data_IF_271214535306
#
_entry.id   IF_271214535306
#
_cell.length_a   1.000
_cell.length_b   1.000
_cell.length_c   1.000
_cell.angle_alpha   90.00
_cell.angle_beta   90.00
_cell.angle_gamma   90.00
#
_symmetry.space_group_name_H-M   'P 1'
#
loop_
_entity.id
_entity.type
_entity.pdbx_description
1 polymer ?
#
# COMPACT_ATOMS: atom_id res chain seq x y z
N UNK A 1 20.98 3.55 45.98
CA UNK A 1 19.59 2.49 45.96
C UNK A 1 19.34 2.42 44.32
N UNK A 2 19.45 1.18 44.35
CA UNK A 2 18.59 0.29 42.96
C UNK A 2 17.16 0.34 42.75
N UNK A 3 17.04 1.29 42.11
CA UNK A 3 15.30 1.23 41.73
C UNK A 3 15.26 -0.47 40.55
N UNK A 4 14.47 -1.07 41.39
CA UNK A 4 14.21 -1.67 40.77
C UNK A 4 12.57 -1.94 40.05
N UNK A 5 12.68 -1.80 38.47
CA UNK A 5 11.89 -1.50 37.83
C UNK A 5 11.08 -2.84 37.80
N UNK A 6 9.93 -3.11 38.09
CA UNK A 6 8.49 -4.22 38.42
C UNK A 6 7.55 -4.19 36.82
N UNK A 7 8.38 -5.42 35.68
CA UNK A 7 7.18 -5.37 34.59
C UNK A 7 5.88 -5.98 35.10
N UNK A 8 5.18 -5.06 35.43
CA UNK A 8 3.70 -5.63 35.55
C UNK A 8 2.69 -6.12 33.78
N UNK A 9 2.77 -7.09 33.93
CA UNK A 9 1.85 -7.88 32.53
C UNK A 9 1.65 -7.27 31.34
N UNK A 10 2.67 -7.63 30.28
CA UNK A 10 2.58 -7.38 29.01
C UNK A 10 2.01 -8.83 28.38
N UNK A 11 1.43 -9.81 28.87
CA UNK A 11 1.33 -11.00 28.31
C UNK A 11 0.46 -11.20 27.69
N UNK A 12 -0.34 -10.08 26.59
CA UNK A 12 -1.12 -9.97 25.69
C UNK A 12 -0.91 -10.04 24.68
N UNK A 13 0.31 -9.22 24.05
CA UNK A 13 0.76 -8.26 22.56
C UNK A 13 1.26 -9.60 21.83
N UNK A 14 1.71 -10.22 22.48
CA UNK A 14 3.22 -11.67 21.91
C UNK A 14 2.33 -12.69 21.31
N UNK A 15 0.87 -12.51 21.14
CA UNK A 15 -0.14 -13.43 20.23
C UNK A 15 -0.65 -13.50 19.42
N UNK A 16 -0.32 -11.71 18.74
CA UNK A 16 -0.97 -11.44 17.51
C UNK A 16 0.73 -10.78 16.65
N UNK A 17 1.41 -11.31 17.01
CA UNK A 17 2.60 -11.11 15.75
C UNK A 17 3.64 -12.59 15.57
N UNK A 18 2.74 -13.81 15.25
CA UNK A 18 3.39 -14.90 14.48
C UNK A 18 4.58 -14.24 13.30
N UNK A 19 5.60 -14.57 12.88
CA UNK A 19 5.69 -14.00 11.95
C UNK A 19 5.40 -14.88 10.60
N UNK A 20 5.26 -13.78 9.43
CA UNK A 20 4.65 -14.65 8.22
C UNK A 20 5.37 -15.83 7.29
N UNK A 21 4.94 -17.13 7.83
CA UNK A 21 5.71 -17.97 7.00
C UNK A 21 5.60 -17.92 5.61
N UNK A 22 6.69 -18.50 5.46
CA UNK A 22 7.64 -17.84 3.97
C UNK A 22 6.49 -18.62 2.90
N UNK A 23 5.96 -17.81 2.22
CA UNK A 23 5.80 -18.00 1.01
C UNK A 23 6.77 -19.45 0.37
N UNK A 24 6.17 -19.85 -0.53
CA UNK A 24 7.06 -21.07 -0.97
C UNK A 24 7.80 -20.14 -2.82
N UNK A 25 8.41 -19.46 -2.49
CA UNK A 25 8.78 -18.97 -3.87
C UNK A 25 10.39 -19.56 -4.33
N UNK A 26 9.87 -21.09 -5.27
CA UNK A 26 10.83 -21.46 -6.32
C UNK A 26 11.51 -20.49 -6.63
N UNK A 27 13.06 -20.43 -6.74
CA UNK A 27 13.95 -20.50 -7.48
C UNK A 27 14.20 -21.54 -8.65
N UNK A 28 14.14 -21.69 -9.51
CA UNK A 28 13.97 -22.77 -10.67
C UNK A 28 15.80 -22.66 -10.59
N UNK A 29 16.25 -23.21 -10.21
CA UNK A 29 18.03 -24.10 -10.25
C UNK A 29 17.59 -25.43 -11.54
N UNK A 30 17.97 -25.04 -12.53
CA UNK A 30 18.34 -26.09 -13.83
C UNK A 30 19.79 -26.51 -13.40
N UNK A 31 19.33 -27.94 -13.17
CA UNK A 31 21.04 -28.45 -12.99
C UNK A 31 20.63 -29.37 -13.91
N UNK A 32 21.53 -28.90 -15.48
CA UNK A 32 22.43 -29.18 -16.65
C UNK A 32 22.84 -30.26 -15.97
N UNK A 33 22.48 -31.83 -15.92
CA UNK A 33 23.32 -32.87 -15.94
C UNK A 33 23.78 -34.10 -16.54
N UNK A 34 24.54 -33.50 -17.27
CA UNK A 34 24.94 -34.34 -18.47
C UNK A 34 26.36 -35.25 -18.13
N UNK A 35 26.15 -36.55 -18.27
CA UNK A 35 26.52 -37.48 -17.88
C UNK A 35 27.01 -38.39 -19.54
N UNK A 36 27.39 -37.90 -20.34
CA UNK A 36 28.00 -38.81 -21.71
C UNK A 36 28.61 -39.88 -20.99
N UNK A 37 28.56 -40.89 -21.16
CA UNK A 37 29.31 -42.10 -21.14
C UNK A 37 28.96 -42.73 -22.58
N UNK A 38 29.34 -42.39 -23.34
CA UNK A 38 29.37 -43.30 -24.47
C UNK A 38 29.95 -44.59 -24.40
N UNK A 39 29.57 -46.04 -24.26
CA UNK A 39 30.51 -46.79 -25.04
C UNK A 39 29.97 -47.22 -26.19
N UNK A 40 30.63 -46.89 -27.25
CA UNK A 40 30.93 -47.43 -28.80
C UNK A 40 31.38 -48.49 -29.13
N UNK A 41 29.88 -49.62 -29.22
CA UNK A 41 29.64 -51.02 -29.55
C UNK A 41 29.68 -50.63 -31.04
N UNK A 42 30.67 -51.03 -32.00
CA UNK A 42 30.83 -51.26 -33.57
C UNK A 42 29.40 -52.71 -33.40
N UNK A 43 28.21 -52.57 -34.99
CA UNK A 43 27.87 -53.71 -35.14
C UNK A 43 27.36 -52.78 -36.96
N UNK A 44 27.76 -52.86 -37.75
CA UNK A 44 27.96 -53.23 -39.09
C UNK A 44 26.03 -53.76 -39.45
N UNK A 45 25.11 -52.21 -40.32
CA UNK A 45 24.02 -52.50 -40.39
C UNK A 45 24.08 -52.88 -42.16
N UNK A 46 23.30 -53.66 -42.55
CA UNK A 46 22.90 -52.94 -43.88
C UNK A 46 21.63 -53.83 -43.89
N UNK A 47 20.77 -52.51 -44.52
CA UNK A 47 19.53 -52.55 -44.78
C UNK A 47 18.71 -53.78 -45.36
N UNK A 48 17.33 -54.53 -45.44
CA UNK A 48 16.46 -54.16 -45.29
C UNK A 48 15.14 -54.55 -44.28
N UNK A 49 14.50 -53.79 -43.66
CA UNK A 49 13.11 -53.93 -44.05
C UNK A 49 12.45 -52.86 -43.62
N UNK A 50 10.85 -52.22 -44.14
CA UNK A 50 9.71 -52.01 -43.80
C UNK A 50 9.20 -51.73 -42.34
N UNK A 51 9.86 -52.96 -41.50
CA UNK A 51 9.44 -53.08 -40.32
C UNK A 51 9.95 -51.78 -39.27
N UNK A 52 11.43 -51.65 -39.56
CA UNK A 52 12.07 -50.91 -38.66
C UNK A 52 11.82 -49.55 -38.65
N UNK A 53 10.96 -48.78 -40.23
CA UNK A 53 10.71 -47.89 -40.53
C UNK A 53 9.27 -47.10 -39.88
N UNK A 54 8.47 -48.83 -40.01
CA UNK A 54 7.26 -48.64 -39.43
C UNK A 54 7.03 -48.53 -37.41
N UNK A 55 8.20 -49.67 -37.52
CA UNK A 55 8.52 -49.99 -35.91
C UNK A 55 8.81 -47.95 -35.15
N UNK A 56 10.05 -47.56 -35.82
CA UNK A 56 10.12 -46.38 -35.38
C UNK A 56 8.79 -44.99 -35.69
N UNK A 57 7.99 -44.90 -36.61
CA UNK A 57 7.04 -44.49 -37.00
C UNK A 57 5.97 -44.73 -35.48
N UNK A 58 5.76 -45.88 -35.06
CA UNK A 58 4.65 -46.33 -34.49
C UNK A 58 5.13 -46.35 -32.98
N UNK A 59 6.76 -46.25 -32.83
CA UNK A 59 7.20 -45.58 -31.56
C UNK A 59 7.20 -44.29 -31.09
N UNK A 60 7.18 -43.48 -32.36
CA UNK A 60 7.22 -41.97 -32.54
C UNK A 60 5.98 -41.42 -32.19
N UNK A 61 5.32 -42.05 -32.59
CA UNK A 61 3.27 -41.38 -32.37
C UNK A 61 3.15 -42.09 -30.53
N UNK A 62 3.35 -43.62 -30.68
CA UNK A 62 3.48 -43.80 -29.27
C UNK A 62 4.05 -43.20 -28.14
N UNK A 63 5.52 -42.47 -28.32
CA UNK A 63 6.02 -41.56 -27.43
C UNK A 63 5.20 -40.42 -27.58
N UNK A 64 4.71 -39.94 -28.78
CA UNK A 64 4.55 -38.51 -29.01
C UNK A 64 2.87 -38.55 -28.38
N UNK A 65 2.16 -39.99 -28.40
CA UNK A 65 0.91 -39.90 -26.92
C UNK A 65 1.37 -39.79 -25.71
N UNK A 66 2.12 -40.67 -25.69
CA UNK A 66 2.99 -40.66 -23.95
C UNK A 66 3.01 -39.39 -23.50
N UNK A 67 3.57 -38.77 -24.59
CA UNK A 67 4.38 -36.62 -23.86
C UNK A 67 3.63 -36.03 -24.00
N UNK A 68 2.01 -36.21 -24.89
CA UNK A 68 0.99 -35.49 -24.91
C UNK A 68 0.17 -35.44 -23.68
N UNK A 69 0.43 -36.77 -22.74
CA UNK A 69 -0.39 -37.35 -22.00
C UNK A 69 0.41 -36.09 -20.52
N UNK A 70 1.95 -36.38 -20.62
CA UNK A 70 2.51 -36.02 -19.46
C UNK A 70 2.03 -34.53 -19.42
N UNK A 71 2.62 -34.10 -20.75
CA UNK A 71 1.89 -32.22 -20.90
C UNK A 71 0.27 -31.80 -20.10
N UNK A 72 -0.03 -32.87 -19.92
CA UNK A 72 -1.58 -32.46 -19.74
C UNK A 72 -1.56 -32.68 -17.94
N UNK A 73 -0.51 -33.58 -17.52
CA UNK A 73 -0.45 -33.65 -15.65
C UNK A 73 0.11 -32.29 -15.95
N UNK A 74 1.37 -31.75 -16.43
CA UNK A 74 2.04 -30.29 -16.01
C UNK A 74 1.26 -29.09 -15.94
N UNK A 75 -0.09 -29.14 -16.85
CA UNK A 75 -0.60 -28.29 -16.65
C UNK A 75 -2.02 -28.15 -15.25
N UNK A 76 -2.01 -29.76 -15.30
CA UNK A 76 -3.25 -29.92 -13.70
C UNK A 76 -2.44 -28.99 -12.88
N UNK A 77 -1.29 -29.45 -12.36
CA UNK A 77 -0.57 -29.04 -10.99
C UNK A 77 -0.54 -27.07 -11.04
N UNK A 78 -0.28 -26.45 -12.27
CA UNK A 78 -0.36 -25.32 -11.78
C UNK A 78 -1.45 -24.30 -11.93
N UNK A 79 -2.92 -25.49 -12.68
CA UNK A 79 -4.16 -24.69 -12.24
C UNK A 79 -3.90 -25.49 -10.54
N UNK A 80 -3.95 -26.32 -9.91
CA UNK A 80 -3.75 -26.39 -8.46
C UNK A 80 -3.22 -25.68 -7.49
N UNK A 81 -1.86 -25.16 -8.09
CA UNK A 81 -1.38 -23.98 -7.40
C UNK A 81 -1.88 -22.63 -7.69
N UNK A 82 -2.52 -22.21 -8.48
CA UNK A 82 -3.58 -20.97 -8.71
C UNK A 82 -4.65 -21.51 -7.68
N UNK A 83 -5.20 -21.83 -7.95
CA UNK A 83 -6.54 -21.86 -6.72
C UNK A 83 -6.10 -22.04 -5.46
N UNK A 84 -5.02 -22.58 -4.88
CA UNK A 84 -4.78 -22.57 -3.26
C UNK A 84 -4.27 -21.64 -3.06
N UNK A 85 -3.43 -20.51 -4.00
CA UNK A 85 -2.71 -18.85 -3.62
C UNK A 85 -4.32 -18.24 -3.75
N UNK A 86 -5.31 -18.41 -4.47
CA UNK A 86 -6.94 -17.80 -4.38
C UNK A 86 -6.91 -17.56 -3.31
N UNK A 87 -7.50 -19.07 -3.15
CA UNK A 87 -7.72 -19.47 -1.15
C UNK A 87 -7.59 -19.09 -0.46
N UNK A 88 -6.05 -18.60 -0.42
CA UNK A 88 -5.08 -18.25 0.83
C UNK A 88 -5.49 -16.80 0.66
N UNK A 89 -5.13 -16.01 -0.38
CA UNK A 89 -5.98 -14.67 -0.47
C UNK A 89 -6.94 -14.42 -0.12
N UNK A 90 -8.29 -15.41 0.14
CA UNK A 90 -9.80 -15.22 0.24
C UNK A 90 -10.00 -15.34 2.14
N UNK A 91 -9.19 -16.57 2.36
CA UNK A 91 -8.72 -16.37 3.76
C UNK A 91 -8.44 -15.59 4.73
N UNK A 92 -7.47 -14.62 3.82
CA UNK A 92 -7.08 -13.56 4.84
C UNK A 92 -7.64 -12.26 4.26
N UNK A 93 -8.86 -12.31 3.61
CA UNK A 93 -9.88 -10.85 3.23
C UNK A 93 -10.58 -11.75 4.58
N UNK A 94 -11.43 -12.78 4.51
CA UNK A 94 -12.20 -12.84 5.86
C UNK A 94 -11.77 -12.61 7.06
N UNK A 95 -10.54 -13.23 7.52
CA UNK A 95 -9.91 -13.13 8.56
C UNK A 95 -9.53 -11.30 8.71
N UNK A 96 -9.44 -10.90 7.89
CA UNK A 96 -9.37 -9.32 7.79
C UNK A 96 -10.66 -8.65 8.27
N UNK A 97 -11.62 -9.37 7.98
CA UNK A 97 -13.20 -9.06 7.94
C UNK A 97 -13.53 -9.35 9.08
N UNK A 98 -13.44 -10.17 9.47
CA UNK A 98 -14.09 -10.96 10.80
C UNK A 98 -13.18 -10.26 12.07
N UNK A 99 -12.17 -9.46 11.87
CA UNK A 99 -11.09 -9.12 13.05
C UNK A 99 -11.58 -7.39 12.44
N UNK A 100 -12.11 -7.39 11.84
CA UNK A 100 -13.13 -5.91 11.51
C UNK A 100 -13.41 -5.66 12.58
N UNK A 101 -14.81 -6.84 11.84
CA UNK A 101 -15.86 -6.91 13.12
C UNK A 101 -15.87 -7.31 14.28
N UNK A 102 -15.09 -7.96 14.78
CA UNK A 102 -14.36 -8.34 16.14
C UNK A 102 -14.31 -7.05 16.64
N UNK A 103 -13.25 -6.63 16.33
CA UNK A 103 -13.34 -4.74 16.18
C UNK A 103 -13.70 -4.01 16.30
N UNK A 104 -14.97 -4.13 16.25
CA UNK A 104 -16.32 -3.68 15.77
C UNK A 104 -15.65 -1.70 16.40
N UNK A 105 -15.66 -1.41 15.22
CA UNK A 105 -15.41 -0.10 15.71
C UNK A 105 -15.30 0.47 16.85
N UNK A 106 -14.55 0.48 17.55
CA UNK A 106 -14.27 1.57 19.01
C UNK A 106 -14.07 3.01 18.56
N UNK A 107 -15.07 3.52 18.42
CA UNK A 107 -14.88 4.78 17.89
C UNK A 107 -14.07 5.73 19.19
N UNK A 108 -13.15 5.90 19.07
CA UNK A 108 -12.49 6.26 20.16
C UNK A 108 -13.10 7.71 20.88
N UNK A 109 -13.90 6.81 22.53
CA UNK A 109 -14.74 7.65 22.67
C UNK A 109 -14.28 8.13 24.02
N UNK A 110 -13.01 7.89 24.16
CA UNK A 110 -12.15 8.24 25.66
C UNK A 110 -11.20 9.52 25.41
N UNK A 111 -10.81 9.82 24.29
CA UNK A 111 -9.67 10.81 24.52
C UNK A 111 -10.15 12.06 25.26
N UNK A 112 -9.31 12.98 26.27
CA UNK A 112 -9.71 13.94 26.82
C UNK A 112 -10.23 14.86 25.87
N UNK A 113 -11.15 16.10 26.14
CA UNK A 113 -11.71 17.01 25.46
C UNK A 113 -11.20 17.98 24.61
N UNK A 114 -10.69 17.75 23.38
CA UNK A 114 -9.84 18.51 22.19
C UNK A 114 -9.63 20.24 23.05
N UNK A 115 -8.58 20.68 22.88
CA UNK A 115 -8.42 22.22 23.05
C UNK A 115 -8.86 22.99 21.99
N UNK A 116 -9.91 23.54 21.73
CA UNK A 116 -10.02 24.51 20.45
C UNK A 116 -9.57 25.70 20.60
N UNK A 117 -8.29 25.92 19.83
CA UNK A 117 -7.66 27.34 19.58
C UNK A 117 -8.53 27.75 17.85
N UNK A 118 -8.90 29.21 18.53
CA UNK A 118 -9.42 29.67 17.74
C UNK A 118 -8.74 30.92 17.12
N UNK A 119 -8.30 30.51 16.10
CA UNK A 119 -7.44 31.55 15.12
C UNK A 119 -8.09 32.35 13.98
N UNK A 120 -7.49 33.64 13.79
CA UNK A 120 -8.08 34.37 12.94
C UNK A 120 -7.33 34.97 11.94
N UNK A 121 -7.78 34.90 10.17
CA UNK A 121 -6.84 35.55 9.70
C UNK A 121 -7.09 36.60 8.94
N UNK A 122 -6.20 37.86 9.26
CA UNK A 122 -7.30 39.28 8.53
C UNK A 122 -6.71 39.51 7.35
N UNK A 123 -7.06 40.24 6.47
CA UNK A 123 -6.61 40.37 5.18
C UNK A 123 -7.37 41.75 4.67
N UNK A 124 -6.03 42.69 4.18
CA UNK A 124 -6.92 43.77 3.66
C UNK A 124 -6.65 43.57 2.24
N UNK A 125 -7.55 43.87 1.24
CA UNK A 125 -7.08 44.20 -0.29
C UNK A 125 -6.67 45.27 -0.41
N UNK A 126 -5.43 45.28 -1.03
CA UNK A 126 -4.61 46.83 -1.74
C UNK A 126 -4.34 46.48 -3.42
N UNK A 127 -4.09 47.66 -3.96
CA UNK A 127 -4.03 47.85 -5.08
C UNK A 127 -2.60 47.37 -5.57
N UNK A 128 -2.72 46.69 -6.35
CA UNK A 128 -1.10 46.07 -7.05
C UNK A 128 -0.30 46.30 -7.90
N UNK A 129 0.24 47.53 -7.72
CA UNK A 129 0.95 48.37 -9.08
C UNK A 129 1.14 47.09 -10.26
N UNK A 130 0.94 48.39 -11.55
CA UNK A 130 1.48 47.35 -12.87
C UNK A 130 2.68 46.40 -12.53
N UNK A 131 2.79 45.54 -12.72
CA UNK A 131 4.49 44.82 -12.95
C UNK A 131 4.71 45.19 -14.59
N UNK A 132 5.97 45.67 -14.77
CA UNK A 132 6.70 45.42 -16.00
C UNK A 132 6.20 44.42 -17.00
N UNK A 133 6.39 43.48 -16.42
CA UNK A 133 6.29 41.90 -16.84
C UNK A 133 5.46 41.07 -16.63
N UNK A 134 4.04 40.81 -17.07
CA UNK A 134 2.84 40.62 -16.10
C UNK A 134 2.96 38.96 -16.60
N UNK A 135 3.79 38.06 -16.29
CA UNK A 135 4.16 36.52 -16.65
C UNK A 135 2.74 35.47 -15.72
N UNK A 136 2.93 36.07 -14.96
CA UNK A 136 1.95 35.44 -13.97
C UNK A 136 0.77 36.07 -13.59
N UNK A 137 -0.67 35.56 -13.50
CA UNK A 137 -1.51 35.98 -13.28
C UNK A 137 -1.39 36.88 -11.93
N UNK A 138 -1.81 37.67 -11.45
CA UNK A 138 -2.11 38.43 -10.08
C UNK A 138 -3.42 37.59 -9.59
N UNK A 139 -2.90 36.70 -7.80
CA UNK A 139 -3.88 36.11 -7.28
C UNK A 139 -4.65 36.95 -5.96
N UNK A 140 -5.45 37.09 -5.87
CA UNK A 140 -5.96 38.01 -4.69
C UNK A 140 -6.15 37.68 -3.42
N UNK A 141 -6.14 36.19 -3.48
CA UNK A 141 -6.56 34.99 -2.41
C UNK A 141 -5.28 34.34 -1.73
N UNK A 142 -3.85 34.53 -2.00
CA UNK A 142 -3.13 33.51 -1.72
C UNK A 142 -2.74 33.85 -0.19
N UNK A 143 -2.86 34.70 0.67
CA UNK A 143 -3.02 34.46 1.67
C UNK A 143 -3.76 34.11 2.61
N UNK A 144 -4.98 33.90 1.97
CA UNK A 144 -6.32 32.84 2.47
C UNK A 144 -6.34 31.68 2.16
N UNK A 145 -5.00 31.20 1.37
CA UNK A 145 -4.86 29.73 1.20
C UNK A 145 -4.16 28.99 1.92
N UNK A 146 -2.85 29.71 2.11
CA UNK A 146 -2.28 29.66 2.53
C UNK A 146 -2.31 29.64 4.46
N UNK A 147 -3.03 30.42 4.75
CA UNK A 147 -3.55 29.79 6.12
C UNK A 147 -4.87 28.59 6.19
N UNK A 148 -5.54 28.62 4.77
CA UNK A 148 -6.14 26.93 5.32
C UNK A 148 -5.31 26.05 5.19
N UNK A 149 -4.16 26.04 4.30
CA UNK A 149 -3.25 25.16 3.94
C UNK A 149 -2.78 24.68 5.73
N UNK A 150 -2.18 25.53 5.94
CA UNK A 150 -1.42 25.70 7.38
C UNK A 150 -2.70 24.88 8.46
N UNK A 151 -4.01 25.39 8.60
CA UNK A 151 -4.56 24.90 9.80
C UNK A 151 -5.07 23.34 9.35
N UNK A 152 -4.71 22.96 7.93
CA UNK A 152 -5.08 21.42 7.88
C UNK A 152 -3.66 20.97 8.25
N UNK A 153 -2.87 21.21 7.78
CA UNK A 153 -1.44 20.56 8.88
C UNK A 153 -1.18 20.16 9.96
N UNK A 154 -1.92 21.91 10.60
CA UNK A 154 -1.68 21.75 11.74
C UNK A 154 -2.94 20.76 12.78
N UNK A 155 -3.93 20.64 12.13
CA UNK A 155 -5.78 20.00 12.35
C UNK A 155 -4.62 18.31 12.27
N UNK A 156 -3.70 17.78 11.40
CA UNK A 156 -3.35 16.31 11.66
C UNK A 156 -1.94 16.42 12.71
N UNK A 157 -1.45 17.28 12.53
CA UNK A 157 -0.45 17.05 14.08
C UNK A 157 -0.81 17.67 15.19
N UNK A 158 -2.01 18.18 15.39
CA UNK A 158 -2.53 18.81 16.63
C UNK A 158 -3.65 17.29 17.01
N UNK A 159 -3.82 15.94 16.25
CA UNK A 159 -4.43 15.28 16.76
C UNK A 159 -3.27 14.41 18.14
N UNK A 160 -2.08 14.98 18.43
CA UNK A 160 -1.29 14.13 18.90
C UNK A 160 -1.36 14.83 20.01
N UNK A 161 -1.38 16.53 20.13
CA UNK A 161 -1.77 17.34 21.46
C UNK A 161 -2.81 17.03 21.82
N UNK A 162 -4.13 16.87 20.94
CA UNK A 162 -5.62 16.72 21.26
C UNK A 162 -5.55 18.30 20.95
N UNK A 163 -5.40 19.20 20.12
CA UNK A 163 -5.41 20.41 19.71
C UNK A 163 -6.90 20.47 18.55
N UNK A 164 -7.65 21.27 18.13
CA UNK A 164 -8.21 21.22 17.28
C UNK A 164 -8.14 23.05 16.67
N UNK A 165 -7.93 23.59 15.86
CA UNK A 165 -7.58 24.41 15.08
C UNK A 165 -8.57 24.95 14.37
N UNK A 166 -8.96 26.00 14.34
CA UNK A 166 -10.60 26.38 13.97
C UNK A 166 -10.44 27.98 13.67
N UNK A 167 -10.26 27.74 11.97
CA UNK A 167 -9.79 28.98 11.51
C UNK A 167 -10.97 29.88 11.35
N UNK A 168 -10.77 31.49 10.79
CA UNK A 168 -11.42 32.52 11.16
C UNK A 168 -11.38 33.56 9.89
N UNK A 169 -11.95 33.24 9.09
CA UNK A 169 -10.86 34.20 7.63
C UNK A 169 -11.72 35.69 7.38
N UNK A 170 -11.23 36.78 7.73
CA UNK A 170 -12.00 37.93 7.05
C UNK A 170 -11.33 38.73 6.17
N UNK A 171 -12.01 39.20 4.93
CA UNK A 171 -11.34 39.72 3.94
C UNK A 171 -11.68 41.40 3.65
N UNK A 172 -10.92 42.22 4.17
CA UNK A 172 -11.12 44.17 4.32
C UNK A 172 -11.33 44.62 2.97
N UNK A 173 -12.54 45.08 2.48
CA UNK A 173 -12.15 45.77 1.11
C UNK A 173 -10.94 47.06 1.11
N UNK A 174 -10.82 47.62 -0.01
CA UNK A 174 -9.54 48.57 -0.10
C UNK A 174 -10.46 49.88 0.28
N UNK A 175 -9.58 50.73 1.32
CA UNK A 175 -10.51 51.64 2.12
C UNK A 175 -10.88 51.17 3.49
N UNK A 176 -11.38 49.74 3.93
CA UNK A 176 -12.14 49.74 4.62
C UNK A 176 -11.79 49.99 6.22
N UNK A 177 -12.18 49.66 7.82
CA UNK A 177 -11.46 50.21 8.32
C UNK A 177 -11.27 48.80 8.90
N UNK A 178 -9.60 48.22 9.14
CA UNK A 178 -9.35 47.18 9.75
C UNK A 178 -9.50 47.21 11.27
N UNK A 179 -9.14 48.29 11.86
CA UNK A 179 -9.24 48.42 13.02
C UNK A 179 -10.40 47.96 13.56
N UNK A 180 -11.35 47.87 12.73
CA UNK A 180 -12.70 47.83 13.31
C UNK A 180 -12.80 46.40 12.93
N UNK A 181 -12.41 45.59 12.34
CA UNK A 181 -12.58 44.52 11.41
C UNK A 181 -11.88 43.05 13.20
N UNK A 182 -10.36 43.79 13.02
CA UNK A 182 -9.58 43.20 13.81
C UNK A 182 -9.99 43.29 15.49
N UNK A 183 -10.84 44.51 16.02
CA UNK A 183 -11.74 44.62 17.46
C UNK A 183 -12.72 43.47 17.33
N UNK A 184 -13.56 43.21 16.33
CA UNK A 184 -14.47 42.46 16.36
C UNK A 184 -13.96 41.11 16.61
N UNK A 185 -13.46 40.66 15.62
CA UNK A 185 -12.41 39.20 15.86
C UNK A 185 -11.88 38.74 17.28
N UNK A 186 -10.98 39.82 18.25
CA UNK A 186 -10.85 39.97 19.43
C UNK A 186 -12.18 39.20 20.66
N UNK A 187 -13.27 40.44 19.95
CA UNK A 187 -14.26 40.56 21.01
C UNK A 187 -15.03 39.11 20.59
N UNK A 188 -14.71 37.93 19.55
CA UNK A 188 -15.02 36.87 19.33
C UNK A 188 -14.48 35.64 19.97
N UNK A 189 -13.19 36.10 20.36
CA UNK A 189 -12.28 35.53 21.15
C UNK A 189 -11.75 34.59 20.25
N UNK A 190 -10.67 35.12 19.01
CA UNK A 190 -10.17 34.65 18.37
C UNK A 190 -8.92 35.15 18.47
N UNK A 191 -7.64 34.93 18.77
CA UNK A 191 -6.72 35.15 18.95
C UNK A 191 -5.65 35.23 17.54
#
# INVERSE_FOLDING_TARGET
MRCFYTPAASASVEKLFEPARKMPFRRNHIVLKDHLRMSFFRTDVPWPSLCAVFAAVFLGVFAFSTFRAELALAREDTLQEIEERKAWDEKRKKLREERRKKKGVQKKKDSPPAEKIRIAFLTQEVEVPPALSNLDPILTDEGVHGARIAIEDNNTTGTFLNQDYILAEVTVPLGGDLVAAFKKLVAGGHR
#
